data_IF_382038281368
#
_entry.id   IF_382038281368
#
_cell.length_a   1.000
_cell.length_b   1.000
_cell.length_c   1.000
_cell.angle_alpha   90.00
_cell.angle_beta   90.00
_cell.angle_gamma   90.00
#
_symmetry.space_group_name_H-M   'P 1'
#
loop_
_entity.id
_entity.type
_entity.pdbx_description
1 polymer ?
#
# COMPACT_ATOMS: atom_id res chain seq x y z
N UNK A 1 -24.52 -11.31 -47.91
CA UNK A 1 -23.22 -12.00 -47.88
C UNK A 1 -22.25 -11.95 -46.49
N UNK A 2 -22.56 -12.59 -45.44
CA UNK A 2 -22.40 -12.27 -44.32
C UNK A 2 -21.03 -13.08 -44.07
N UNK A 3 -20.32 -12.13 -43.79
CA UNK A 3 -18.88 -12.54 -42.57
C UNK A 3 -19.25 -12.23 -41.02
N UNK A 4 -18.95 -13.36 -40.05
CA UNK A 4 -19.00 -13.73 -39.01
C UNK A 4 -17.78 -13.53 -38.56
N UNK A 5 -18.01 -12.82 -37.96
CA UNK A 5 -16.67 -12.57 -36.97
C UNK A 5 -16.52 -13.24 -35.63
N UNK A 6 -15.37 -14.32 -35.53
CA UNK A 6 -15.04 -15.44 -34.29
C UNK A 6 -14.41 -14.55 -33.45
N UNK A 7 -15.04 -14.19 -32.15
CA UNK A 7 -13.80 -13.91 -31.12
C UNK A 7 -13.41 -15.32 -30.84
N UNK A 8 -12.28 -15.18 -30.56
CA UNK A 8 -11.45 -16.63 -30.43
C UNK A 8 -11.35 -16.28 -28.61
N UNK A 9 -11.77 -17.21 -27.95
CA UNK A 9 -12.04 -16.87 -26.20
C UNK A 9 -10.36 -18.10 -25.95
N UNK A 10 -9.59 -17.16 -25.44
CA UNK A 10 -8.40 -17.76 -24.94
C UNK A 10 -8.84 -18.26 -23.22
N UNK A 11 -8.87 -20.09 -22.78
CA UNK A 11 -9.60 -20.43 -21.83
C UNK A 11 -8.21 -20.54 -21.02
N UNK A 12 -8.82 -20.79 -19.68
CA UNK A 12 -7.88 -20.70 -18.22
C UNK A 12 -7.40 -21.86 -18.36
N UNK A 13 -6.97 -22.69 -19.22
CA UNK A 13 -6.70 -24.01 -18.90
C UNK A 13 -4.93 -24.60 -18.54
N UNK A 14 -4.47 -23.67 -19.40
CA UNK A 14 -3.09 -23.73 -20.18
C UNK A 14 -1.82 -23.50 -19.06
N UNK A 15 -1.82 -23.37 -17.78
CA UNK A 15 -1.00 -22.96 -17.63
C UNK A 15 -0.43 -23.67 -15.72
N UNK A 16 -1.09 -25.16 -16.41
CA UNK A 16 -0.39 -25.85 -15.32
C UNK A 16 0.14 -27.17 -15.76
N UNK A 17 1.52 -26.87 -16.45
CA UNK A 17 2.43 -28.32 -16.60
C UNK A 17 3.75 -28.17 -17.32
N UNK A 18 4.89 -27.88 -16.02
CA UNK A 18 6.19 -28.31 -16.42
C UNK A 18 6.79 -28.18 -14.81
N UNK A 19 6.33 -29.45 -14.68
CA UNK A 19 7.42 -30.17 -13.51
C UNK A 19 8.41 -31.44 -14.41
N UNK A 20 9.77 -30.62 -13.91
CA UNK A 20 11.30 -31.55 -14.03
C UNK A 20 11.73 -32.32 -12.78
N UNK A 21 11.34 -33.50 -12.90
CA UNK A 21 12.18 -34.02 -12.01
C UNK A 21 13.86 -33.85 -12.03
N UNK A 22 14.28 -34.02 -11.27
CA UNK A 22 16.00 -34.24 -10.89
C UNK A 22 16.18 -35.14 -9.71
N UNK A 23 17.04 -36.60 -10.29
CA UNK A 23 17.18 -37.41 -9.32
C UNK A 23 18.30 -36.98 -8.73
N UNK A 24 18.07 -37.41 -7.33
CA UNK A 24 19.19 -37.70 -6.14
C UNK A 24 20.08 -38.75 -6.32
N UNK A 25 21.50 -38.61 -6.37
CA UNK A 25 22.54 -39.48 -6.64
C UNK A 25 23.17 -39.08 -5.13
N UNK A 26 22.88 -40.25 -4.35
CA UNK A 26 23.58 -40.34 -2.89
C UNK A 26 24.67 -40.80 -2.86
N UNK A 27 26.15 -40.08 -2.17
CA UNK A 27 27.11 -40.24 -2.44
C UNK A 27 27.34 -40.57 -0.34
N UNK A 28 27.79 -41.34 0.13
CA UNK A 28 27.87 -42.03 1.20
C UNK A 28 29.09 -41.30 1.98
N UNK A 29 29.67 -40.97 2.61
CA UNK A 29 31.01 -40.37 3.12
C UNK A 29 31.25 -40.47 4.77
N UNK A 30 31.76 -41.14 5.81
CA UNK A 30 31.70 -41.55 7.36
C UNK A 30 31.73 -40.29 8.05
N UNK A 31 30.97 -40.47 9.40
CA UNK A 31 31.13 -39.32 10.55
C UNK A 31 32.33 -39.46 10.80
N UNK A 32 32.88 -38.24 11.41
CA UNK A 32 33.63 -37.74 12.51
C UNK A 32 33.59 -37.00 13.14
N UNK A 33 32.83 -36.66 14.05
CA UNK A 33 31.95 -35.80 15.16
C UNK A 33 33.30 -34.05 15.36
N UNK A 34 32.81 -33.12 15.12
CA UNK A 34 32.37 -32.01 15.76
C UNK A 34 31.25 -31.88 16.16
N UNK A 35 31.00 -31.02 17.60
CA UNK A 35 30.14 -30.44 18.03
C UNK A 35 30.15 -28.84 17.78
N UNK A 36 29.86 -28.41 17.04
CA UNK A 36 29.41 -27.04 16.65
C UNK A 36 28.23 -26.54 16.61
N UNK A 37 27.42 -26.65 18.12
CA UNK A 37 25.83 -25.72 18.54
C UNK A 37 26.60 -24.41 18.85
N UNK A 38 26.90 -23.61 17.55
CA UNK A 38 26.74 -22.43 17.44
C UNK A 38 25.22 -21.90 16.85
N UNK A 39 24.67 -21.49 17.99
CA UNK A 39 23.21 -20.91 17.87
C UNK A 39 23.86 -19.44 17.34
N UNK A 40 23.95 -19.60 15.90
CA UNK A 40 23.74 -18.24 15.44
C UNK A 40 22.46 -17.47 15.46
N UNK A 41 22.22 -17.11 16.82
CA UNK A 41 20.84 -16.30 17.12
C UNK A 41 21.64 -14.71 16.38
N UNK A 42 21.00 -14.92 15.43
CA UNK A 42 21.08 -13.07 14.43
C UNK A 42 19.70 -12.90 14.60
N UNK A 43 19.96 -12.47 16.29
CA UNK A 43 18.56 -11.22 16.55
C UNK A 43 19.32 -9.75 15.40
N UNK A 44 18.48 -10.18 14.23
CA UNK A 44 17.96 -8.92 13.26
C UNK A 44 17.59 -8.04 13.87
N UNK A 45 17.56 -6.96 14.89
CA UNK A 45 16.31 -6.04 15.65
C UNK A 45 15.64 -6.01 14.22
N UNK A 46 14.48 -6.48 14.10
CA UNK A 46 13.87 -5.54 13.20
C UNK A 46 13.67 -4.02 13.34
N UNK A 47 14.32 -3.36 12.12
CA UNK A 47 14.32 -1.95 12.60
C UNK A 47 13.11 -1.55 12.43
N UNK A 48 12.38 -0.42 13.30
CA UNK A 48 11.13 0.08 12.84
C UNK A 48 10.69 0.98 12.03
N UNK A 49 9.91 0.16 11.00
CA UNK A 49 9.60 1.21 9.95
C UNK A 49 9.48 2.79 10.82
N UNK A 50 10.16 3.42 10.10
CA UNK A 50 10.34 5.20 10.50
C UNK A 50 9.41 5.24 9.93
N UNK A 51 8.72 6.42 10.79
CA UNK A 51 7.40 7.27 10.95
C UNK A 51 7.57 8.45 10.49
N UNK A 52 6.36 9.10 9.77
CA UNK A 52 6.21 10.69 9.31
C UNK A 52 5.03 11.26 10.64
N UNK A 53 5.27 12.23 11.00
CA UNK A 53 4.21 13.53 11.79
C UNK A 53 2.91 14.19 10.61
N UNK A 54 2.21 13.24 11.06
CA UNK A 54 1.05 14.21 10.37
C UNK A 54 0.77 16.09 10.63
N UNK A 55 -0.18 16.48 9.97
CA UNK A 55 -0.26 17.62 10.46
C UNK A 55 -1.13 18.09 11.80
N UNK A 56 -1.76 16.83 12.49
CA UNK A 56 -2.65 16.61 13.25
C UNK A 56 -1.44 15.82 14.26
N UNK A 57 -0.46 15.69 14.32
CA UNK A 57 0.55 15.47 15.11
C UNK A 57 0.75 13.64 15.22
N UNK A 58 -0.42 13.05 14.49
CA UNK A 58 -0.29 11.82 14.69
C UNK A 58 1.08 11.14 13.74
N UNK A 59 1.69 9.88 14.46
CA UNK A 59 2.93 9.95 13.53
C UNK A 59 2.15 8.33 13.07
N UNK A 60 2.57 8.28 11.76
CA UNK A 60 2.51 7.51 10.60
C UNK A 60 3.62 6.41 9.92
N UNK A 61 3.77 5.40 9.92
CA UNK A 61 4.51 4.55 9.37
C UNK A 61 4.47 4.97 7.63
N UNK A 62 6.24 4.94 7.65
CA UNK A 62 6.34 5.32 6.02
C UNK A 62 5.95 4.28 5.14
N UNK A 63 6.12 3.11 5.13
CA UNK A 63 5.56 1.84 4.15
C UNK A 63 4.86 1.20 5.28
N UNK A 64 3.58 0.84 4.22
CA UNK A 64 2.31 0.28 4.58
C UNK A 64 2.29 -1.03 3.75
N UNK A 65 1.25 -1.90 3.77
CA UNK A 65 0.73 -2.50 3.11
C UNK A 65 -0.50 -2.66 2.69
N UNK A 66 -0.98 -2.80 1.33
CA UNK A 66 -2.00 -2.42 0.52
C UNK A 66 -2.85 -3.29 0.39
N UNK A 67 -4.62 -3.85 0.52
CA UNK A 67 -4.80 -5.20 0.95
C UNK A 67 -6.25 -5.26 -0.89
N UNK A 68 -5.87 -4.58 -1.68
CA UNK A 68 -6.68 -4.40 -2.51
C UNK A 68 -6.64 -5.67 -3.57
N UNK A 69 -7.67 -6.37 -3.67
CA UNK A 69 -7.69 -7.70 -4.43
C UNK A 69 -7.26 -8.89 -3.61
N UNK A 70 -6.75 -8.68 -2.09
CA UNK A 70 -6.58 -9.75 -1.30
C UNK A 70 -7.95 -9.86 -0.41
N UNK A 71 -8.55 -10.63 -1.10
CA UNK A 71 -9.75 -11.55 -0.86
C UNK A 71 -10.01 -12.77 0.38
N UNK A 72 -10.91 -12.90 1.21
CA UNK A 72 -11.04 -14.34 1.89
C UNK A 72 -9.72 -14.78 2.60
N UNK A 73 -9.71 -15.96 1.99
CA UNK A 73 -8.43 -16.55 2.62
C UNK A 73 -7.12 -16.19 2.53
N UNK A 74 -6.57 -15.96 1.24
CA UNK A 74 -5.75 -15.33 1.07
C UNK A 74 -5.32 -13.76 1.32
N UNK A 75 -6.68 -12.75 1.66
CA UNK A 75 -6.62 -11.31 2.33
C UNK A 75 -6.06 -11.89 3.80
N UNK A 76 -6.84 -12.70 4.52
CA UNK A 76 -6.19 -12.86 5.89
C UNK A 76 -5.17 -13.27 5.92
N UNK A 77 -4.60 -14.30 5.09
CA UNK A 77 -3.25 -14.73 5.57
C UNK A 77 -2.26 -13.71 4.81
N UNK A 78 -2.47 -13.00 4.16
CA UNK A 78 -1.83 -12.17 3.42
C UNK A 78 -1.60 -11.05 4.80
N UNK A 79 -2.26 -10.41 5.24
CA UNK A 79 -2.40 -9.68 6.93
C UNK A 79 -1.85 -10.25 7.53
N UNK A 80 -2.23 -11.50 8.28
CA UNK A 80 -1.57 -11.66 9.04
C UNK A 80 0.32 -11.95 8.51
N UNK A 81 0.48 -12.44 7.44
CA UNK A 81 2.11 -12.25 6.84
C UNK A 81 2.55 -11.00 7.27
N UNK A 82 2.16 -10.17 6.17
CA UNK A 82 2.31 -8.81 6.91
C UNK A 82 2.74 -8.31 8.14
N UNK A 83 1.50 -8.28 8.90
CA UNK A 83 2.15 -8.47 10.73
C UNK A 83 3.11 -8.73 11.07
N UNK A 84 3.25 -10.49 10.55
CA UNK A 84 4.30 -10.95 11.47
C UNK A 84 5.89 -10.83 10.85
N UNK A 85 5.99 -10.09 9.49
CA UNK A 85 7.43 -9.63 8.94
C UNK A 85 7.57 -8.30 9.66
N UNK A 86 6.64 -7.35 10.40
CA UNK A 86 7.13 -6.31 10.73
C UNK A 86 6.21 -4.69 10.21
N UNK A 87 5.58 -5.07 9.61
CA UNK A 87 4.44 -4.13 8.99
C UNK A 87 3.69 -3.36 9.99
N UNK A 88 3.09 -2.71 10.26
CA UNK A 88 2.22 -1.66 10.98
C UNK A 88 0.92 -0.84 10.47
N UNK A 89 1.23 -0.41 8.98
CA UNK A 89 0.27 0.47 8.65
C UNK A 89 -0.13 -1.12 7.62
N UNK A 90 -1.61 -0.67 7.95
CA UNK A 90 -2.66 -1.64 6.70
C UNK A 90 -3.61 -0.75 6.52
N UNK A 91 -3.16 -1.00 4.95
CA UNK A 91 -4.38 0.22 4.03
C UNK A 91 -5.78 -0.92 3.37
N UNK A 92 -6.53 -0.46 4.26
CA UNK A 92 -8.06 -1.15 3.28
C UNK A 92 -9.23 -0.60 3.04
N UNK A 93 -10.16 -0.58 2.36
CA UNK A 93 -11.55 -0.06 1.69
C UNK A 93 -12.51 -0.53 1.59
N UNK A 94 -13.79 0.12 1.84
CA UNK A 94 -14.93 -0.20 1.93
C UNK A 94 -15.45 -1.00 0.36
N UNK A 95 -14.87 -0.41 -0.66
CA UNK A 95 -15.03 -0.96 -1.95
C UNK A 95 -14.26 -2.56 -1.94
N UNK A 96 -13.03 -2.34 -1.26
CA UNK A 96 -12.43 -3.77 -2.01
C UNK A 96 -12.75 -5.33 -1.54
N UNK A 97 -14.27 -5.11 -1.03
CA UNK A 97 -14.90 -6.15 0.28
C UNK A 97 -14.14 -7.44 0.56
N UNK A 98 -13.09 -6.72 1.41
CA UNK A 98 -12.27 -7.54 2.33
C UNK A 98 -11.86 -6.59 3.40
N UNK A 99 -12.84 -6.23 4.29
CA UNK A 99 -12.79 -5.89 5.43
C UNK A 99 -12.53 -6.65 6.24
N UNK A 100 -13.39 -7.80 6.14
CA UNK A 100 -13.80 -8.79 7.02
C UNK A 100 -12.28 -10.06 7.49
N UNK A 101 -11.72 -9.92 6.47
CA UNK A 101 -10.74 -10.80 5.81
C UNK A 101 -9.20 -9.75 6.85
N UNK A 102 -9.55 -8.91 6.23
CA UNK A 102 -8.44 -7.81 6.86
C UNK A 102 -8.81 -7.85 8.64
N UNK A 103 -9.62 -8.05 9.17
CA UNK A 103 -9.90 -7.51 10.69
C UNK A 103 -9.85 -9.40 11.27
N UNK A 104 -9.94 -10.26 10.42
CA UNK A 104 -9.93 -11.69 10.89
C UNK A 104 -7.78 -12.01 11.04
N UNK A 105 -7.16 -11.34 9.72
CA UNK A 105 -5.75 -11.29 9.96
C UNK A 105 -5.15 -10.78 11.18
N UNK A 106 -5.94 -9.58 11.26
CA UNK A 106 -5.16 -9.04 12.01
C UNK A 106 -5.30 -9.29 13.48
N UNK A 107 -6.61 -10.08 13.78
CA UNK A 107 -6.64 -10.76 15.20
C UNK A 107 -6.27 -11.51 15.53
N UNK A 108 -6.14 -13.04 14.77
CA UNK A 108 -4.95 -13.87 14.35
C UNK A 108 -3.64 -13.68 14.31
N UNK A 109 -2.86 -12.14 14.31
CA UNK A 109 -1.57 -12.33 14.65
C UNK A 109 -1.55 -11.90 15.68
N UNK A 110 -2.36 -11.76 16.79
CA UNK A 110 -2.22 -11.18 18.07
C UNK A 110 -1.76 -9.88 18.09
N UNK A 111 -1.28 -9.27 17.40
CA UNK A 111 -0.85 -7.86 18.02
C UNK A 111 -1.78 -7.00 18.71
N UNK A 112 -1.16 -5.92 19.84
CA UNK A 112 -2.22 -4.98 19.98
C UNK A 112 -2.87 -4.24 18.83
N UNK A 113 -3.60 -3.58 19.35
CA UNK A 113 -4.40 -2.86 18.21
C UNK A 113 -4.06 -1.41 18.11
N UNK A 114 -3.52 -0.88 19.20
CA UNK A 114 -2.63 -0.06 19.42
C UNK A 114 -1.15 0.68 18.79
N UNK A 115 -0.70 -0.78 18.29
CA UNK A 115 0.57 -0.98 17.72
C UNK A 115 0.24 -0.91 16.21
N UNK A 116 -0.96 -0.95 15.88
CA UNK A 116 -1.23 -0.61 13.92
C UNK A 116 -1.97 0.80 13.54
N UNK A 117 -1.51 0.69 13.03
CA UNK A 117 -2.31 1.83 11.92
C UNK A 117 -3.02 1.46 10.91
N UNK A 118 -4.40 1.42 10.84
CA UNK A 118 -5.24 0.63 10.55
C UNK A 118 -5.95 2.31 9.36
N UNK A 119 -6.35 1.94 8.07
CA UNK A 119 -6.32 2.74 6.76
C UNK A 119 -7.64 1.99 6.38
N UNK A 120 -9.30 2.67 6.40
CA UNK A 120 -10.30 2.61 5.38
C UNK A 120 -11.08 3.94 4.79
N UNK A 121 -11.31 3.26 3.93
CA UNK A 121 -11.82 4.64 3.19
C UNK A 121 -13.62 4.31 2.82
N UNK A 122 -14.07 5.44 2.94
CA UNK A 122 -15.65 5.56 2.23
C UNK A 122 -15.44 5.76 1.28
N UNK A 123 -16.31 4.67 0.21
CA UNK A 123 -16.72 4.84 -1.21
C UNK A 123 -17.91 6.01 -1.45
N UNK A 124 -18.04 6.09 -2.62
CA UNK A 124 -18.95 7.22 -3.46
C UNK A 124 -20.01 7.06 -2.87
N UNK A 125 -21.22 5.49 -3.27
CA UNK A 125 -21.88 5.21 -3.21
C UNK A 125 -22.45 5.41 -1.86
N UNK A 126 -21.75 5.97 -0.92
CA UNK A 126 -22.25 5.60 0.42
C UNK A 126 -21.87 6.84 1.15
N UNK A 127 -21.83 8.37 0.04
CA UNK A 127 -21.68 9.33 0.39
C UNK A 127 -23.09 10.36 1.14
N UNK A 128 -22.72 11.65 1.70
CA UNK A 128 -23.60 12.04 2.51
C UNK A 128 -23.63 11.78 3.74
N UNK A 129 -24.02 12.73 4.64
CA UNK A 129 -23.92 13.04 6.68
C UNK A 129 -24.31 11.59 7.27
N UNK A 130 -25.17 10.89 6.88
CA UNK A 130 -25.63 9.88 7.46
C UNK A 130 -25.54 8.54 6.72
N UNK A 131 -25.25 8.92 5.55
CA UNK A 131 -25.09 7.51 5.04
C UNK A 131 -23.24 7.34 5.07
N UNK A 132 -22.31 8.01 5.29
CA UNK A 132 -20.81 8.13 5.81
C UNK A 132 -20.94 7.40 7.23
N UNK A 133 -22.03 8.09 8.24
CA UNK A 133 -21.73 7.35 9.25
C UNK A 133 -22.26 5.96 9.62
N UNK A 134 -23.38 5.96 8.75
CA UNK A 134 -23.82 4.15 8.54
C UNK A 134 -22.41 3.34 7.82
N UNK A 135 -21.51 3.94 6.83
CA UNK A 135 -20.56 3.59 6.03
C UNK A 135 -19.60 2.96 7.22
N UNK A 136 -19.45 4.25 7.82
CA UNK A 136 -18.50 4.21 8.78
C UNK A 136 -18.56 3.06 9.91
N UNK A 137 -19.13 2.94 10.32
CA UNK A 137 -19.99 1.81 11.12
C UNK A 137 -19.91 0.39 10.75
N UNK A 138 -20.05 0.26 9.94
CA UNK A 138 -20.44 -0.83 8.96
C UNK A 138 -18.82 -1.43 8.52
N UNK A 139 -17.67 -0.20 8.46
CA UNK A 139 -16.54 -1.27 8.25
C UNK A 139 -15.89 -0.95 10.03
N UNK A 140 -16.14 -0.49 10.26
CA UNK A 140 -15.61 -1.10 12.00
C UNK A 140 -15.60 -2.54 12.37
N UNK A 141 -17.54 -2.82 12.33
CA UNK A 141 -18.09 -3.79 12.57
C UNK A 141 -17.14 -5.13 11.48
N UNK A 142 -17.03 -5.16 10.24
CA UNK A 142 -16.32 -5.40 9.35
C UNK A 142 -14.83 -6.13 9.95
N UNK A 143 -14.33 -5.10 9.98
CA UNK A 143 -13.00 -5.20 11.24
C UNK A 143 -12.81 -5.79 12.13
N UNK A 144 -13.72 -5.43 12.99
CA UNK A 144 -14.05 -6.33 14.57
C UNK A 144 -13.40 -5.03 15.19
N UNK A 145 -13.33 -3.73 15.01
CA UNK A 145 -12.48 -2.98 15.58
C UNK A 145 -13.46 -1.90 16.35
N UNK A 146 -13.10 -0.64 17.13
CA UNK A 146 -13.47 0.11 17.88
C UNK A 146 -12.92 1.69 17.22
N UNK A 147 -12.12 1.41 16.66
CA UNK A 147 -11.51 2.59 16.00
C UNK A 147 -10.76 2.68 14.20
N UNK A 148 -10.59 3.76 13.80
CA UNK A 148 -9.90 3.79 12.74
C UNK A 148 -8.62 4.79 13.22
N UNK A 149 -7.47 4.58 12.84
CA UNK A 149 -6.32 5.43 12.45
C UNK A 149 -6.60 6.41 11.52
N UNK A 150 -6.89 5.79 10.38
CA UNK A 150 -7.18 6.65 8.97
C UNK A 150 -8.61 6.22 8.95
N UNK A 151 -8.79 7.23 8.10
CA UNK A 151 -10.13 7.33 7.28
C UNK A 151 -9.97 8.19 6.23
N UNK A 152 -10.09 7.62 4.95
CA UNK A 152 -10.51 8.31 3.84
C UNK A 152 -11.50 8.66 3.23
N UNK A 153 -12.00 9.83 2.56
CA UNK A 153 -12.90 10.24 1.53
C UNK A 153 -12.11 9.93 -0.14
N UNK A 154 -12.50 8.31 -0.92
CA UNK A 154 -12.41 7.75 -1.45
C UNK A 154 -11.60 8.33 -3.01
N UNK A 155 -12.67 9.06 -3.58
CA UNK A 155 -12.85 9.90 -4.80
C UNK A 155 -13.63 10.93 -4.77
N UNK A 156 -13.23 11.91 -5.25
CA UNK A 156 -13.53 13.14 -5.27
C UNK A 156 -15.15 13.52 -5.86
N UNK A 157 -15.99 12.85 -5.75
CA UNK A 157 -17.30 12.41 -6.48
C UNK A 157 -18.51 12.28 -4.75
N UNK A 158 -19.47 12.60 -5.73
CA UNK A 158 -20.81 12.28 -4.25
C UNK A 158 -20.80 13.61 -3.90
N UNK A 159 -21.71 13.54 -2.76
CA UNK A 159 -21.85 14.54 -1.38
C UNK A 159 -20.50 14.39 -0.86
N UNK A 160 -19.57 15.45 -0.88
CA UNK A 160 -18.09 15.32 -0.23
C UNK A 160 -17.87 16.20 0.63
N UNK A 161 -19.00 17.42 0.75
CA UNK A 161 -18.98 18.10 1.78
C UNK A 161 -20.09 18.00 3.23
N UNK A 162 -21.11 17.37 2.77
CA UNK A 162 -21.87 16.73 4.23
C UNK A 162 -21.22 15.29 4.71
N UNK A 163 -20.05 14.28 3.84
CA UNK A 163 -19.69 13.20 4.35
C UNK A 163 -18.33 13.89 5.17
N UNK A 164 -17.73 14.76 4.56
CA UNK A 164 -16.56 15.32 5.49
C UNK A 164 -16.82 16.05 6.41
N UNK A 165 -18.05 16.71 6.63
CA UNK A 165 -18.60 16.85 8.06
C UNK A 165 -19.37 15.45 8.95
N UNK A 166 -19.27 14.36 8.39
CA UNK A 166 -19.72 13.27 9.21
C UNK A 166 -18.61 13.36 9.69
N UNK A 167 -17.34 12.80 8.56
CA UNK A 167 -16.01 12.56 9.56
C UNK A 167 -15.41 13.05 10.39
N UNK A 168 -15.70 14.45 10.40
CA UNK A 168 -15.57 15.36 11.32
C UNK A 168 -15.73 15.00 12.93
N UNK A 169 -16.95 14.68 12.68
CA UNK A 169 -17.58 14.53 14.07
C UNK A 169 -17.31 13.22 14.36
N UNK A 170 -16.99 12.04 13.56
CA UNK A 170 -16.63 10.86 13.87
C UNK A 170 -15.21 11.05 14.44
N UNK A 171 -13.95 12.11 13.88
CA UNK A 171 -13.29 12.23 14.62
C UNK A 171 -13.14 12.71 16.00
N UNK A 172 -13.90 13.98 16.36
CA UNK A 172 -14.44 14.56 17.45
C UNK A 172 -14.66 13.40 18.32
N UNK A 173 -15.57 12.51 18.55
CA UNK A 173 -16.01 11.60 18.84
C UNK A 173 -14.73 10.32 18.93
N UNK A 174 -13.57 10.53 18.63
CA UNK A 174 -12.51 9.75 19.05
C UNK A 174 -12.76 7.99 18.11
N UNK A 175 -13.82 8.35 17.18
CA UNK A 175 -13.88 7.35 16.33
C UNK A 175 -13.11 6.83 15.40
N UNK A 176 -12.38 7.99 14.98
CA UNK A 176 -11.48 8.08 13.52
C UNK A 176 -10.40 8.93 14.29
N UNK A 177 -8.99 8.64 14.08
CA UNK A 177 -8.21 9.41 14.68
C UNK A 177 -7.52 10.44 13.78
N UNK A 178 -7.47 10.42 12.49
CA UNK A 178 -7.32 10.88 11.17
C UNK A 178 -8.40 10.69 10.31
N UNK A 179 -8.31 12.65 9.83
CA UNK A 179 -9.26 12.02 8.37
C UNK A 179 -8.49 12.59 7.03
N UNK A 180 -9.19 12.41 5.95
CA UNK A 180 -7.79 12.52 4.81
C UNK A 180 -8.87 12.05 2.95
N UNK A 181 -8.10 12.14 2.34
CA UNK A 181 -9.12 11.87 1.31
C UNK A 181 -8.23 11.28 0.17
N UNK A 182 -8.70 10.50 -0.66
CA UNK A 182 -7.92 9.71 -1.81
C UNK A 182 -8.37 10.42 -3.60
N UNK A 183 -7.28 10.50 -4.27
CA UNK A 183 -7.34 11.19 -5.75
C UNK A 183 -8.02 12.42 -5.74
N UNK A 184 -7.96 13.38 -4.83
CA UNK A 184 -8.04 14.85 -5.20
C UNK A 184 -7.03 15.50 -5.90
N UNK A 185 -7.46 16.48 -7.05
CA UNK A 185 -6.40 17.28 -7.42
C UNK A 185 -6.71 18.78 -6.35
N UNK A 186 -5.54 19.19 -6.94
CA UNK A 186 -5.13 20.77 -6.18
C UNK A 186 -6.55 21.58 -6.13
N UNK A 187 -7.19 21.85 -7.05
CA UNK A 187 -8.96 22.27 -6.73
C UNK A 187 -9.84 21.76 -6.38
N UNK A 188 -9.59 20.56 -6.36
CA UNK A 188 -11.16 20.07 -5.44
C UNK A 188 -10.23 19.66 -3.94
N UNK A 189 -8.63 19.51 -3.73
CA UNK A 189 -8.64 19.41 -2.13
C UNK A 189 -8.74 21.14 -2.00
N UNK A 190 -8.64 22.14 -2.35
CA UNK A 190 -8.24 23.73 -2.21
C UNK A 190 -9.88 23.96 -1.87
N UNK A 191 -11.25 23.27 -2.21
CA UNK A 191 -12.47 23.38 -2.05
C UNK A 191 -12.58 22.75 -1.11
N UNK A 192 -12.46 21.47 -1.20
CA UNK A 192 -12.82 20.94 0.29
C UNK A 192 -12.30 21.81 1.83
N UNK A 193 -10.55 22.46 1.45
CA UNK A 193 -10.64 23.05 2.65
C UNK A 193 -11.14 24.06 2.66
N UNK A 194 -11.69 24.72 2.07
CA UNK A 194 -12.35 25.76 2.31
C UNK A 194 -13.53 26.25 3.04
N UNK A 195 -14.20 24.89 3.32
CA UNK A 195 -15.34 24.83 3.96
C UNK A 195 -14.72 23.41 5.19
N UNK A 196 -13.79 23.02 5.40
CA UNK A 196 -13.46 22.12 6.48
C UNK A 196 -12.96 22.87 7.55
N UNK A 197 -13.55 21.94 8.31
CA UNK A 197 -13.32 22.47 9.90
C UNK A 197 -11.38 22.17 10.23
N UNK A 198 -11.45 20.67 10.06
CA UNK A 198 -10.24 19.66 10.43
C UNK A 198 -9.89 19.62 8.94
N UNK A 199 -8.47 19.99 8.68
CA UNK A 199 -7.60 19.90 7.48
C UNK A 199 -7.74 18.32 7.08
N UNK A 200 -7.61 17.50 6.07
CA UNK A 200 -6.95 16.51 5.72
C UNK A 200 -5.60 16.19 6.04
N UNK A 201 -5.29 15.03 6.53
CA UNK A 201 -4.01 15.09 6.82
C UNK A 201 -3.08 14.10 5.65
N UNK A 202 -4.05 13.51 4.67
CA UNK A 202 -3.40 12.97 3.86
C UNK A 202 -4.39 13.20 2.32
N UNK A 203 -3.39 13.17 1.51
CA UNK A 203 -3.91 12.77 0.02
C UNK A 203 -3.59 11.43 -0.98
N UNK A 204 -4.08 10.58 -0.54
CA UNK A 204 -3.24 9.29 -1.42
C UNK A 204 -3.99 8.80 -2.95
N UNK A 205 -2.99 8.92 -3.33
CA UNK A 205 -2.56 8.83 -4.59
C UNK A 205 -2.36 7.97 -5.87
N UNK A 206 -2.82 8.03 -7.21
CA UNK A 206 -1.75 7.01 -7.99
C UNK A 206 -0.43 8.08 -8.28
N UNK A 207 1.04 7.21 -7.80
CA UNK A 207 2.23 7.79 -7.94
C UNK A 207 2.90 6.75 -7.88
N UNK A 208 3.89 6.49 -8.87
CA UNK A 208 4.58 5.54 -9.06
C UNK A 208 6.00 5.79 -10.50
N UNK A 209 6.97 5.63 -11.04
CA UNK A 209 8.48 5.96 -11.50
C UNK A 209 7.37 6.54 -13.11
N UNK A 210 6.54 5.84 -13.14
CA UNK A 210 6.32 6.29 -14.72
C UNK A 210 4.94 7.23 -14.10
N UNK A 211 4.16 7.82 -13.33
CA UNK A 211 3.50 8.82 -13.09
C UNK A 211 3.87 9.64 -11.77
N UNK A 212 4.64 10.63 -11.52
CA UNK A 212 5.46 10.89 -10.34
C UNK A 212 4.43 11.56 -9.94
N UNK A 213 3.56 12.63 -10.40
CA UNK A 213 2.11 13.84 -9.50
C UNK A 213 3.29 14.78 -9.28
N UNK A 214 4.05 15.53 -10.08
CA UNK A 214 5.07 16.52 -9.24
C UNK A 214 3.61 17.81 -8.58
N UNK A 215 3.28 18.17 -9.90
CA UNK A 215 1.95 19.29 -9.69
C UNK A 215 0.94 18.95 -8.14
N UNK A 216 0.44 17.34 -8.02
CA UNK A 216 0.11 17.62 -6.44
C UNK A 216 0.88 17.10 -5.30
N UNK A 217 1.88 16.79 -5.55
CA UNK A 217 3.35 16.56 -4.47
C UNK A 217 3.26 18.43 -4.44
N UNK A 218 3.74 19.04 -5.08
CA UNK A 218 4.11 20.34 -4.94
C UNK A 218 2.63 21.38 -3.72
N UNK A 219 2.02 20.75 -5.02
CA UNK A 219 0.42 21.00 -4.15
C UNK A 219 0.16 20.71 -2.30
N UNK A 220 0.64 19.78 -2.28
CA UNK A 220 0.38 18.70 -1.01
C UNK A 220 1.13 19.38 0.22
N UNK A 221 2.91 19.66 -0.55
CA UNK A 221 4.23 19.75 0.31
C UNK A 221 3.58 21.69 1.29
N UNK A 222 2.86 22.42 0.01
CA UNK A 222 2.66 23.59 0.54
C UNK A 222 1.37 23.93 1.38
N UNK A 223 0.31 22.88 1.73
CA UNK A 223 -0.57 22.80 2.51
C UNK A 223 -0.64 21.80 3.60
N UNK A 224 0.85 21.51 3.83
CA UNK A 224 0.91 20.10 5.07
C UNK A 224 0.10 19.07 4.93
N UNK A 225 -0.14 18.85 3.76
CA UNK A 225 -0.82 17.21 3.53
C UNK A 225 -0.23 16.11 3.37
N UNK A 226 -0.03 15.01 3.83
CA UNK A 226 1.27 14.12 3.59
C UNK A 226 0.74 13.41 2.06
N UNK A 227 1.49 13.17 1.18
CA UNK A 227 1.21 12.39 0.07
C UNK A 227 1.30 10.99 0.50
N UNK A 228 0.78 10.34 0.23
CA UNK A 228 0.64 8.18 0.00
C UNK A 228 -0.01 8.24 -1.40
N UNK A 229 0.97 7.26 -1.82
CA UNK A 229 1.33 5.98 -3.10
C UNK A 229 0.86 5.11 -2.91
N UNK A 230 -1.06 4.94 -3.71
CA UNK A 230 -1.49 3.65 -3.99
C UNK A 230 -0.38 3.29 -5.18
N UNK A 231 -0.65 1.95 -5.42
CA UNK A 231 -0.05 1.04 -6.65
C UNK A 231 1.24 1.71 -6.59
N UNK A 232 2.25 1.63 -5.52
CA UNK A 232 3.75 2.20 -6.08
C UNK A 232 4.41 1.37 -6.90
N UNK A 233 4.05 0.54 -7.66
CA UNK A 233 4.61 -0.78 -8.71
C UNK A 233 3.78 -0.93 -9.62
N UNK A 234 2.80 0.38 -10.00
CA UNK A 234 1.74 0.36 -11.33
C UNK A 234 1.12 -0.62 -11.54
N UNK A 235 0.77 -1.62 -10.55
CA UNK A 235 0.22 -3.11 -10.54
C UNK A 235 1.30 -3.90 -11.28
N UNK A 236 2.18 -3.96 -12.03
CA UNK A 236 3.18 -4.38 -12.43
C UNK A 236 3.40 -3.86 -13.69
N UNK A 237 2.42 -2.98 -14.51
CA UNK A 237 2.18 -2.52 -15.72
C UNK A 237 3.50 -1.63 -16.16
N UNK A 238 3.29 -1.31 -17.64
CA UNK A 238 4.60 -0.94 -18.39
C UNK A 238 5.77 -1.83 -18.07
N UNK A 239 5.87 -2.93 -17.26
CA UNK A 239 7.21 -3.84 -17.54
C UNK A 239 7.78 -3.13 -16.34
N UNK A 240 7.19 -2.44 -15.46
CA UNK A 240 8.14 -2.05 -13.85
C UNK A 240 9.20 -2.99 -13.76
N UNK A 241 8.54 -4.28 -13.56
CA UNK A 241 9.74 -5.17 -12.67
C UNK A 241 10.61 -5.79 -13.69
N UNK A 242 10.49 -5.05 -15.02
CA UNK A 242 12.06 -5.86 -16.02
C UNK A 242 12.41 -4.45 -16.50
N UNK A 243 12.26 -3.15 -16.22
CA UNK A 243 12.91 -1.78 -16.80
C UNK A 243 14.34 -1.89 -16.52
N UNK A 244 15.21 -1.64 -17.07
CA UNK A 244 16.19 -1.88 -17.05
C UNK A 244 17.08 -0.74 -16.47
N UNK A 245 16.71 0.19 -16.74
CA UNK A 245 17.28 1.43 -16.02
C UNK A 245 16.84 1.35 -14.25
N UNK A 246 15.81 0.59 -13.94
CA UNK A 246 15.51 0.09 -12.82
C UNK A 246 16.75 -0.81 -12.06
N UNK A 247 16.74 -1.79 -13.04
CA UNK A 247 17.55 -3.18 -12.91
C UNK A 247 19.21 -2.92 -13.01
N UNK A 248 19.16 -1.48 -13.26
CA UNK A 248 20.58 -1.49 -13.60
C UNK A 248 20.96 0.02 -12.34
N UNK A 249 20.12 0.31 -11.74
CA UNK A 249 19.78 0.98 -10.63
C UNK A 249 20.41 -0.05 -9.48
N UNK A 250 19.69 -0.86 -9.11
CA UNK A 250 19.50 -2.08 -7.93
C UNK A 250 20.49 -2.92 -8.14
N UNK A 251 21.11 -3.14 -9.18
CA UNK A 251 22.33 -3.59 -9.28
C UNK A 251 23.93 -3.03 -8.92
N UNK A 252 23.44 -1.49 -8.67
CA UNK A 252 25.05 -0.57 -8.30
C UNK A 252 24.63 -1.07 -6.69
N UNK A 253 23.24 -1.16 -6.20
CA UNK A 253 22.87 -1.09 -4.98
C UNK A 253 22.53 -2.61 -4.26
N UNK A 254 22.74 -3.74 -4.95
CA UNK A 254 22.96 -5.04 -4.57
C UNK A 254 20.96 -5.00 -3.80
N UNK A 255 20.27 -4.36 -4.57
CA UNK A 255 18.63 -4.12 -4.33
C UNK A 255 17.83 -4.40 -5.88
N UNK A 256 16.75 -5.58 -5.62
CA UNK A 256 15.89 -5.28 -6.52
C UNK A 256 14.88 -4.18 -6.95
N UNK A 257 14.34 -3.94 -8.64
CA UNK A 257 13.61 -2.99 -9.09
C UNK A 257 12.50 -2.51 -7.66
N UNK A 258 11.83 -3.35 -6.40
CA UNK A 258 10.77 -3.09 -5.86
C UNK A 258 11.08 -2.34 -5.05
N UNK A 259 13.39 -2.92 -4.39
CA UNK A 259 12.91 -1.59 -3.34
C UNK A 259 13.84 -0.28 -3.82
N UNK A 260 14.21 -0.40 -4.69
CA UNK A 260 14.62 0.89 -5.97
C UNK A 260 13.63 1.85 -5.46
N UNK A 261 12.58 1.26 -6.08
CA UNK A 261 11.24 2.40 -6.08
C UNK A 261 10.44 2.48 -5.22
N UNK A 262 10.63 1.58 -4.49
CA UNK A 262 10.07 1.76 -2.54
C UNK A 262 10.71 3.42 -1.71
N UNK A 263 12.56 2.90 -2.38
CA UNK A 263 13.17 3.61 -1.43
C UNK A 263 13.01 5.16 -2.32
N UNK A 264 13.00 5.24 -3.66
CA UNK A 264 12.42 6.52 -4.49
C UNK A 264 11.42 7.34 -3.90
N UNK A 265 10.31 6.38 -2.97
CA UNK A 265 8.98 6.76 -2.70
C UNK A 265 9.60 7.54 -1.22
N UNK A 266 10.23 6.52 -0.48
CA UNK A 266 10.65 7.02 1.00
C UNK A 266 11.78 8.64 0.64
N UNK A 267 12.49 8.08 -0.05
CA UNK A 267 13.54 9.50 -0.19
C UNK A 267 12.79 11.21 -0.80
N UNK A 268 11.78 10.70 -1.58
CA UNK A 268 10.59 11.80 -1.90
C UNK A 268 10.03 11.62 -0.61
N UNK A 269 10.07 11.68 0.63
CA UNK A 269 8.85 11.65 1.78
C UNK A 269 7.67 11.27 1.64
N UNK A 270 7.34 10.59 0.80
CA UNK A 270 6.04 9.79 0.22
C UNK A 270 5.88 8.44 0.94
N UNK A 271 4.41 8.44 1.94
CA UNK A 271 4.27 6.89 2.13
C UNK A 271 3.84 6.24 1.27
N UNK A 272 4.44 4.71 1.17
CA UNK A 272 3.92 3.64 -0.06
C UNK A 272 3.43 2.65 0.71
N UNK A 273 2.39 2.30 0.07
CA UNK A 273 1.76 1.24 0.23
C UNK A 273 1.34 -0.14 -0.44
N UNK A 274 2.47 -1.15 -0.93
CA UNK A 274 2.65 -1.83 -2.01
C UNK A 274 1.84 -3.47 -1.03
N UNK A 275 1.38 -3.89 -2.28
CA UNK A 275 0.88 -5.07 -1.98
C UNK A 275 1.15 -6.41 -2.64
N UNK A 276 0.84 -7.26 -1.90
CA UNK A 276 1.35 -8.64 -2.11
C UNK A 276 1.34 -9.63 -0.93
N UNK A 277 0.42 -11.14 -2.05
CA UNK A 277 -0.04 -12.48 -1.40
C UNK A 277 1.51 -13.33 -1.16
N UNK A 278 2.86 -12.67 -1.20
CA UNK A 278 4.14 -14.05 -0.95
C UNK A 278 4.42 -13.19 0.36
N UNK A 279 4.65 -13.47 1.10
CA UNK A 279 5.76 -13.03 2.46
C UNK A 279 7.29 -13.34 1.82
N UNK A 280 7.60 -13.21 1.11
CA UNK A 280 9.04 -13.41 0.69
C UNK A 280 8.59 -11.70 0.03
N UNK A 281 8.09 -11.29 -0.49
CA UNK A 281 8.06 -9.77 -1.01
C UNK A 281 8.04 -9.29 -0.35
N UNK A 282 6.66 -9.40 0.97
CA UNK A 282 6.79 -8.25 2.03
C UNK A 282 8.12 -8.26 2.87
N UNK A 283 8.89 -9.50 3.24
CA UNK A 283 9.62 -9.40 3.96
C UNK A 283 11.19 -8.27 2.81
N UNK A 284 11.25 -8.66 1.25
CA UNK A 284 12.07 -7.77 0.38
C UNK A 284 11.42 -6.32 0.30
N UNK A 285 10.32 -6.16 0.53
CA UNK A 285 9.86 -4.66 0.17
C UNK A 285 10.56 -3.93 1.40
N UNK A 286 10.04 -4.39 2.81
CA UNK A 286 10.61 -4.47 4.31
C UNK A 286 12.36 -3.49 4.36
N UNK A 287 13.24 -4.39 3.63
CA UNK A 287 14.73 -4.00 3.32
C UNK A 287 14.91 -2.98 2.32
N UNK A 288 14.37 -1.96 2.68
CA UNK A 288 14.62 -0.28 1.97
C UNK A 288 15.26 0.70 2.42
N UNK A 289 15.58 0.25 3.85
CA UNK A 289 16.04 1.64 4.96
C UNK A 289 17.66 1.42 5.33
N UNK A 290 18.51 0.45 4.79
CA UNK A 290 19.24 0.13 4.47
C UNK A 290 20.36 0.57 3.59
N UNK A 291 19.56 1.33 2.54
CA UNK A 291 20.63 1.89 1.74
C UNK A 291 19.99 3.15 1.32
N UNK A 292 21.08 4.23 0.23
CA UNK A 292 20.27 5.46 0.46
C UNK A 292 20.30 5.70 -2.03
N UNK A 293 19.08 6.38 -2.23
CA UNK A 293 19.79 6.43 -3.87
C UNK A 293 20.12 8.13 -3.91
N UNK A 294 21.70 8.40 -4.19
CA UNK A 294 22.32 9.18 -4.45
C UNK A 294 21.11 10.01 -5.64
N UNK A 295 21.57 11.27 -5.41
CA UNK A 295 21.00 12.21 -6.72
C UNK A 295 21.18 12.04 -7.83
N UNK A 296 22.38 11.34 -8.38
CA UNK A 296 22.05 11.11 -9.23
C UNK A 296 21.49 10.13 -9.95
N UNK A 297 20.78 9.21 -9.19
CA UNK A 297 20.01 7.90 -9.49
C UNK A 297 18.48 8.38 -9.43
N UNK A 298 18.33 9.16 -8.22
CA UNK A 298 17.01 10.52 -8.21
C UNK A 298 16.54 10.99 -9.45
N UNK A 299 17.44 11.21 -10.18
CA UNK A 299 17.53 11.83 -11.78
C UNK A 299 17.26 11.22 -12.66
N UNK A 300 17.72 10.04 -12.57
CA UNK A 300 17.73 8.98 -13.72
C UNK A 300 16.15 8.78 -13.74
N UNK A 301 16.08 8.10 -12.27
CA UNK A 301 14.52 7.88 -12.18
C UNK A 301 13.60 9.19 -12.33
N UNK A 302 13.54 10.14 -12.13
CA UNK A 302 12.47 11.64 -12.34
C UNK A 302 12.67 11.27 -13.58
N UNK A 303 13.27 10.75 -15.01
CA UNK A 303 12.98 10.63 -16.17
C UNK A 303 11.97 9.65 -17.08
N UNK A 304 11.90 9.02 -16.23
CA UNK A 304 10.81 7.34 -16.18
C UNK A 304 9.43 7.97 -16.28
N UNK A 305 8.99 9.14 -15.72
CA UNK A 305 7.61 9.84 -15.77
C UNK A 305 7.39 10.24 -17.17
N UNK A 306 6.23 9.60 -17.50
CA UNK A 306 5.35 9.65 -18.22
C UNK A 306 4.09 10.59 -18.49
N UNK A 307 4.12 10.95 -17.38
CA UNK A 307 2.82 12.41 -16.52
C UNK A 307 1.63 11.91 -16.97
N UNK A 308 0.83 10.60 -16.99
CA UNK A 308 -0.01 9.68 -17.62
C UNK A 308 -0.69 8.74 -16.67
N UNK A 309 -1.35 8.52 -16.24
CA UNK A 309 -2.03 7.80 -14.92
C UNK A 309 -1.90 5.61 -15.76
N UNK A 310 -1.54 5.20 -15.00
CA UNK A 310 -1.58 3.99 -16.11
C UNK A 310 -2.95 3.21 -15.63
N UNK A 311 -3.73 3.91 -14.59
CA UNK A 311 -5.12 3.31 -14.60
C UNK A 311 -6.20 4.36 -14.68
N UNK A 312 -6.12 4.16 -16.42
CA UNK A 312 -7.47 5.25 -16.67
C UNK A 312 -8.80 4.83 -16.97
N UNK A 313 -9.16 3.26 -16.43
CA UNK A 313 -10.01 2.75 -16.01
C UNK A 313 -10.71 3.47 -14.98
N UNK A 314 -9.99 4.14 -14.17
CA UNK A 314 -10.27 4.45 -12.28
C UNK A 314 -10.48 5.61 -12.51
N UNK A 315 -10.35 6.38 -13.63
CA UNK A 315 -10.37 7.92 -13.75
C UNK A 315 -11.82 8.48 -13.55
#
# INVERSE_FOLDING_TARGET
MDKKNQSVGISRRSFLQIGSAVAASAIALPLSGINVFGALSSNKTINSIPTVRLNNGLLMPRLGFGTNTLTGDIGERSVYDAISVGYRLIDTATVYQNEEAVGTGIKKSGIKREELFVTSKLWVDDSGYENSKKAFQTSLDKLGMGYLDLYLYHRPRGDVKSSWKAMEELYAKGKIKAIGVSNFDPAQLAELMSYAKIKPVINQVETHVFFQEHIIYDDLKKKEVQMEAWSPFAAGRNGIFSNETLAAIGKKHNKSIAQVVLRWHFQRGIVAIPRSSQKAHMIENLNIFDFELPESDMQIISKLDLNTTQFPEWG
#
